data_IF_948692621511
#
_entry.id   IF_948692621511
#
_cell.length_a   1.000
_cell.length_b   1.000
_cell.length_c   1.000
_cell.angle_alpha   90.00
_cell.angle_beta   90.00
_cell.angle_gamma   90.00
#
_symmetry.space_group_name_H-M   'P 1'
#
loop_
_entity.id
_entity.type
_entity.pdbx_description
1 polymer ?
#
# COMPACT_ATOMS: atom_id res chain seq x y z
N UNK A 1 -15.72 -6.54 -8.57
CA UNK A 1 -15.57 -5.17 -8.58
C UNK A 1 -14.14 -4.80 -7.73
N UNK A 2 -13.61 -3.73 -8.33
CA UNK A 2 -12.93 -2.60 -8.17
C UNK A 2 -13.03 -1.81 -6.84
N UNK A 3 -12.56 -1.70 -5.82
CA UNK A 3 -12.41 -0.61 -5.25
C UNK A 3 -10.81 0.05 -4.84
N UNK A 4 -11.16 0.94 -4.77
CA UNK A 4 -10.20 2.51 -4.26
C UNK A 4 -9.80 2.46 -2.22
N UNK A 5 -8.81 2.16 -1.96
CA UNK A 5 -8.06 2.63 -0.72
C UNK A 5 -7.23 3.13 -0.44
N UNK A 6 -7.12 4.11 0.44
CA UNK A 6 -6.11 5.53 0.89
C UNK A 6 -5.37 4.52 1.72
N UNK A 7 -3.73 5.10 1.24
CA UNK A 7 -3.24 4.00 2.06
C UNK A 7 -1.85 5.41 2.57
N UNK A 8 -1.16 5.31 3.54
CA UNK A 8 -0.47 5.97 3.80
C UNK A 8 1.23 4.86 4.53
N UNK A 9 2.40 5.31 3.93
CA UNK A 9 3.78 5.08 4.28
C UNK A 9 4.45 5.99 4.83
N UNK A 10 5.19 4.92 5.83
CA UNK A 10 6.29 6.33 6.92
C UNK A 10 7.64 5.95 5.74
N UNK A 11 8.27 6.90 5.72
CA UNK A 11 9.85 6.74 4.84
C UNK A 11 10.88 7.43 5.30
N UNK A 12 11.84 7.17 5.93
CA UNK A 12 13.37 7.27 6.30
C UNK A 12 14.07 7.89 5.16
N UNK A 13 13.76 6.90 3.58
CA UNK A 13 14.72 7.56 2.66
C UNK A 13 13.95 7.38 1.60
N UNK A 14 14.04 7.53 -0.07
CA UNK A 14 13.96 7.37 -1.05
C UNK A 14 13.50 5.86 -1.23
N UNK A 15 14.81 5.38 -1.00
CA UNK A 15 14.82 4.17 -1.11
C UNK A 15 13.51 2.99 -0.46
N UNK A 16 13.08 3.99 0.70
CA UNK A 16 12.15 3.11 1.10
C UNK A 16 10.66 3.34 -0.03
N UNK A 17 10.50 4.35 -0.38
CA UNK A 17 9.66 4.30 -1.38
C UNK A 17 9.68 3.15 -2.30
N UNK A 18 11.02 3.26 -2.98
CA UNK A 18 11.29 2.11 -3.99
C UNK A 18 11.23 0.74 -3.91
N UNK A 19 11.38 -0.14 -2.53
CA UNK A 19 10.91 -1.17 -2.12
C UNK A 19 9.64 -1.10 -1.91
N UNK A 20 8.58 -0.47 -1.81
CA UNK A 20 7.48 -0.52 -1.15
C UNK A 20 6.66 -0.60 -2.63
N UNK A 21 7.15 0.03 -3.55
CA UNK A 21 6.83 0.12 -5.28
C UNK A 21 7.08 -1.33 -5.66
N UNK A 22 7.79 -1.74 -5.39
CA UNK A 22 9.16 -2.83 -6.10
C UNK A 22 7.37 -4.34 -5.10
N UNK A 23 7.45 -3.81 -4.30
CA UNK A 23 6.74 -5.04 -3.78
C UNK A 23 4.74 -4.67 -3.84
N UNK A 24 4.12 -3.55 -4.22
CA UNK A 24 2.69 -3.22 -4.80
C UNK A 24 3.33 -4.04 -6.54
N UNK A 25 3.78 -3.28 -7.23
CA UNK A 25 4.01 -3.77 -8.76
C UNK A 25 3.84 -5.34 -8.70
N UNK A 26 3.87 -6.55 -7.43
CA UNK A 26 4.23 -7.57 -7.64
C UNK A 26 2.81 -8.17 -7.24
N UNK A 27 1.70 -7.34 -6.60
CA UNK A 27 0.60 -7.58 -5.52
C UNK A 27 -0.40 -8.26 -6.88
N UNK A 28 -0.85 -9.58 -6.57
CA UNK A 28 -2.26 -9.78 -7.30
C UNK A 28 -3.19 -9.40 -7.29
N UNK A 29 -4.56 -9.06 -8.13
CA UNK A 29 -5.59 -8.11 -8.11
C UNK A 29 -5.85 -6.26 -7.79
N UNK A 30 -4.40 -6.25 -7.76
CA UNK A 30 -3.77 -4.67 -8.16
C UNK A 30 -3.81 -4.34 -9.58
N UNK A 31 -4.76 -3.46 -9.54
CA UNK A 31 -5.14 -2.73 -11.03
C UNK A 31 -3.99 -1.43 -11.33
N UNK A 32 -3.90 -0.90 -10.05
CA UNK A 32 -3.12 0.23 -10.16
C UNK A 32 -2.78 0.92 -8.48
N UNK A 33 -1.94 1.86 -8.52
CA UNK A 33 -1.57 2.57 -7.44
C UNK A 33 -1.22 4.33 -7.93
N UNK A 34 -1.53 5.12 -7.04
CA UNK A 34 -1.35 6.34 -7.29
C UNK A 34 -0.37 7.20 -6.41
N UNK A 35 0.88 8.14 -6.03
CA UNK A 35 0.61 8.26 -5.18
C UNK A 35 -0.01 10.24 -5.00
N UNK A 36 -0.74 10.20 -3.86
CA UNK A 36 -1.15 11.31 -4.05
C UNK A 36 -0.38 12.62 -3.19
N UNK A 37 0.43 12.28 -2.37
CA UNK A 37 1.34 13.52 -1.58
C UNK A 37 2.60 12.48 -1.37
N UNK A 38 3.71 13.31 -1.54
CA UNK A 38 4.91 12.93 -1.02
C UNK A 38 5.70 13.96 -0.10
N UNK A 39 6.28 13.29 1.05
CA UNK A 39 7.37 14.53 1.63
C UNK A 39 8.49 13.54 2.02
N UNK A 40 9.48 14.41 2.69
CA UNK A 40 10.44 13.90 3.57
C UNK A 40 10.29 12.34 4.47
N UNK A 41 8.72 11.93 5.01
CA UNK A 41 8.85 11.22 6.04
C UNK A 41 7.53 10.52 5.57
N UNK A 42 6.42 10.61 4.65
CA UNK A 42 5.14 10.41 4.76
C UNK A 42 5.13 10.14 3.06
N UNK A 43 4.67 9.20 2.53
CA UNK A 43 3.80 8.78 1.32
C UNK A 43 2.30 8.69 1.45
N UNK A 44 1.44 9.07 0.87
CA UNK A 44 -0.04 9.10 0.56
C UNK A 44 -0.42 9.00 -0.75
N UNK A 45 -1.18 7.72 -0.78
CA UNK A 45 -1.72 7.52 -2.14
C UNK A 45 -3.03 6.84 -2.12
N UNK A 46 -3.34 5.81 -3.53
CA UNK A 46 -4.53 5.25 -3.84
C UNK A 46 -4.12 3.99 -3.90
N UNK A 47 -5.03 3.06 -3.81
CA UNK A 47 -4.56 1.97 -4.66
C UNK A 47 -6.14 1.08 -5.11
N UNK A 48 -6.01 0.88 -6.71
CA UNK A 48 -7.31 0.75 -6.89
C UNK A 48 -6.63 -1.05 -6.86
N UNK A 49 -7.99 -2.04 -6.70
CA UNK A 49 -7.57 -3.38 -6.46
C UNK A 49 -9.25 -4.32 -6.58
N UNK A 50 -8.77 -5.20 -7.29
CA UNK A 50 -9.60 -6.03 -7.25
C UNK A 50 -10.00 -7.23 -6.38
N UNK A 51 -10.79 -6.90 -5.15
CA UNK A 51 -11.12 -7.18 -3.74
C UNK A 51 -11.41 -6.51 -2.79
N UNK A 52 -11.74 -7.10 -1.79
CA UNK A 52 -12.78 -6.30 -0.43
C UNK A 52 -11.17 -5.95 0.35
N UNK A 53 -11.66 -5.30 1.63
CA UNK A 53 -10.56 -4.96 2.41
C UNK A 53 -10.17 -6.45 3.35
N UNK A 54 -10.75 -7.19 3.41
CA UNK A 54 -10.11 -8.42 3.68
C UNK A 54 -9.37 -9.21 2.96
N UNK A 55 -9.70 -9.45 1.71
CA UNK A 55 -8.40 -9.93 0.54
C UNK A 55 -7.74 -8.85 0.63
N UNK A 56 -7.61 -7.27 0.39
CA UNK A 56 -6.42 -6.72 0.06
C UNK A 56 -5.90 -6.81 1.76
N UNK A 57 -6.09 -7.40 2.79
CA UNK A 57 -5.16 -7.20 3.45
C UNK A 57 -4.39 -8.73 3.71
N UNK A 58 -5.10 -10.03 3.07
CA UNK A 58 -4.92 -11.18 3.26
C UNK A 58 -3.59 -11.24 1.85
N UNK A 59 -3.82 -10.58 0.56
CA UNK A 59 -2.84 -10.57 -0.27
C UNK A 59 -1.47 -9.57 -0.02
N UNK A 60 -1.65 -8.13 0.79
CA UNK A 60 -0.61 -7.63 1.41
C UNK A 60 0.48 -8.75 2.24
N UNK A 61 -0.37 -9.20 3.19
CA UNK A 61 0.11 -9.65 3.84
C UNK A 61 1.00 -11.25 3.29
N UNK A 62 0.50 -12.12 2.41
CA UNK A 62 1.37 -12.48 1.83
C UNK A 62 2.55 -12.31 0.72
N UNK A 63 2.09 -10.77 0.88
CA UNK A 63 3.27 -10.24 -0.10
C UNK A 63 4.70 -9.22 1.04
N UNK A 64 4.82 -9.66 1.99
CA UNK A 64 5.74 -8.78 2.88
C UNK A 64 5.05 -7.76 3.34
N UNK A 65 3.83 -7.38 2.90
CA UNK A 65 3.21 -6.04 3.42
C UNK A 65 2.63 -6.00 4.41
N UNK A 66 3.13 -5.25 5.84
CA UNK A 66 2.13 -5.32 6.87
C UNK A 66 1.06 -4.40 6.43
N UNK A 67 0.21 -4.01 6.73
CA UNK A 67 -1.49 -3.13 6.76
C UNK A 67 -2.29 -3.65 8.06
N UNK A 68 -2.40 -2.16 8.35
CA UNK A 68 -3.19 -1.83 9.71
C UNK A 68 -4.50 -1.23 9.22
N UNK A 69 -5.54 -0.79 9.48
CA UNK A 69 -6.95 -0.62 9.20
C UNK A 69 -7.16 0.91 10.20
N UNK A 70 -6.84 1.86 9.62
CA UNK A 70 -7.05 3.15 10.19
C UNK A 70 -8.20 3.55 10.33
N UNK A 71 -9.15 3.15 9.22
CA UNK A 71 -10.52 3.23 9.28
C UNK A 71 -10.81 3.93 8.53
N UNK A 72 -10.43 5.53 7.66
CA UNK A 72 -10.78 5.86 6.67
C UNK A 72 -9.41 5.54 5.60
N UNK A 73 -8.51 4.90 5.96
CA UNK A 73 -7.08 5.11 5.10
C UNK A 73 -6.19 3.35 5.88
N UNK A 74 -5.07 2.86 4.83
CA UNK A 74 -4.66 1.34 5.54
C UNK A 74 -3.17 2.72 5.95
N UNK A 75 -2.59 2.02 6.89
CA UNK A 75 -1.49 2.42 7.38
C UNK A 75 -0.15 1.11 7.07
N UNK A 76 0.33 1.52 5.51
CA UNK A 76 1.49 0.15 5.40
C UNK A 76 2.48 0.36 5.68
N UNK A 77 3.45 -1.06 5.83
CA UNK A 77 5.18 -1.26 5.94
C UNK A 77 5.28 -2.10 5.50
N UNK A 78 6.38 -2.57 5.20
CA UNK A 78 7.19 -3.90 4.67
C UNK A 78 8.01 -4.26 6.03
N UNK A 79 7.43 -5.55 5.97
CA UNK A 79 8.18 -6.80 6.94
C UNK A 79 9.70 -6.99 6.58
N UNK A 80 10.50 -6.62 8.30
CA UNK A 80 12.00 -6.74 7.65
C UNK A 80 12.35 -8.08 7.40
#
# INVERSE_FOLDING_TARGET
DKFIYNFVYDINSINDWVKLRTELETLELLDSFHVTSFNLSTIEGVINFFGNNNKLELIMSQNNINVVNMGSYYKISLYD
#
